data_IF_337891848805
#
_entry.id   IF_337891848805
#
_cell.length_a   1.000
_cell.length_b   1.000
_cell.length_c   1.000
_cell.angle_alpha   90.00
_cell.angle_beta   90.00
_cell.angle_gamma   90.00
#
_symmetry.space_group_name_H-M   'P 1'
#
loop_
_entity.id
_entity.type
_entity.pdbx_description
1 polymer ?
#
# COMPACT_ATOMS: atom_id res chain seq x y z
N UNK A 1 -1.34 12.76 -21.77
CA UNK A 1 0.13 12.32 -21.63
C UNK A 1 -0.35 11.28 -20.37
N UNK A 2 0.30 10.20 -20.33
CA UNK A 2 0.54 9.39 -19.50
C UNK A 2 0.74 8.85 -17.98
N UNK A 3 0.00 9.16 -16.87
CA UNK A 3 0.01 10.17 -15.81
C UNK A 3 0.77 8.63 -14.58
N UNK A 4 0.80 7.39 -15.22
CA UNK A 4 1.30 6.18 -14.70
C UNK A 4 0.83 5.29 -15.14
N UNK A 5 1.73 3.97 -14.91
CA UNK A 5 1.82 2.70 -15.57
C UNK A 5 0.74 1.78 -15.02
N UNK A 6 0.39 1.55 -13.67
CA UNK A 6 -0.51 1.07 -13.09
C UNK A 6 -1.04 1.68 -12.01
N UNK A 7 -2.46 1.49 -11.49
CA UNK A 7 -2.85 1.80 -10.30
C UNK A 7 -3.34 0.66 -9.26
N UNK A 8 -3.55 0.61 -8.20
CA UNK A 8 -3.68 -0.16 -7.30
C UNK A 8 -4.94 0.18 -6.80
N UNK A 9 -6.23 -0.44 -6.72
CA UNK A 9 -7.26 -0.76 -5.95
C UNK A 9 -7.95 -1.68 -4.93
N UNK A 10 -7.54 -1.11 -3.60
CA UNK A 10 -7.74 -2.53 -2.31
C UNK A 10 -9.40 -2.13 -1.89
N UNK A 11 -10.11 -0.97 -2.44
CA UNK A 11 -11.65 -1.14 -2.02
C UNK A 11 -12.45 -2.25 -3.17
N UNK A 12 -13.22 -2.63 -2.48
CA UNK A 12 -14.76 -2.92 -3.24
C UNK A 12 -15.13 -2.29 -3.74
N UNK A 13 -16.28 -2.18 -4.91
CA UNK A 13 -17.43 -1.10 -5.26
C UNK A 13 -18.08 -0.99 -4.87
N UNK A 14 -18.36 -1.28 -3.46
CA UNK A 14 -19.71 -0.94 -2.34
C UNK A 14 -18.35 0.23 -1.17
N UNK A 15 -17.55 -0.08 -1.14
CA UNK A 15 -16.54 0.60 -0.39
C UNK A 15 -16.35 2.31 -0.92
N UNK A 16 -16.16 1.94 -2.42
CA UNK A 16 -15.91 3.12 -3.54
C UNK A 16 -16.91 4.05 -3.04
N UNK A 17 -18.42 3.23 -3.57
CA UNK A 17 -19.57 4.18 -3.29
C UNK A 17 -20.08 4.97 -1.90
N UNK A 18 -19.33 4.04 -1.01
CA UNK A 18 -19.89 4.60 0.25
C UNK A 18 -18.82 5.74 1.66
N UNK A 19 -17.44 5.20 1.01
CA UNK A 19 -16.29 5.50 1.98
C UNK A 19 -15.03 6.81 1.40
N UNK A 20 -15.24 6.90 0.45
CA UNK A 20 -14.13 7.64 -0.17
C UNK A 20 -13.91 9.06 0.09
N UNK A 21 -15.40 9.76 0.86
CA UNK A 21 -16.16 10.70 1.09
C UNK A 21 -17.30 11.11 1.37
N UNK A 22 -17.87 11.65 2.17
CA UNK A 22 -18.95 11.86 2.35
C UNK A 22 -19.60 13.17 1.53
N UNK A 23 -20.36 12.94 0.49
CA UNK A 23 -20.44 14.23 -0.93
C UNK A 23 -19.84 14.24 -2.35
N UNK A 24 -18.46 13.22 -2.12
CA UNK A 24 -18.28 13.59 -3.50
C UNK A 24 -19.30 12.00 -4.52
N UNK A 25 -19.46 12.15 -5.86
CA UNK A 25 -20.02 11.48 -6.38
C UNK A 25 -19.31 10.32 -6.87
N UNK A 26 -18.87 9.34 -6.25
CA UNK A 26 -17.86 8.43 -6.71
C UNK A 26 -18.14 7.31 -7.91
N UNK A 27 -18.86 7.71 -8.74
CA UNK A 27 -19.28 6.82 -9.91
C UNK A 27 -18.74 7.61 -11.13
N UNK A 28 -18.34 8.86 -10.77
CA UNK A 28 -16.80 8.95 -12.38
C UNK A 28 -15.87 8.69 -11.63
N UNK A 29 -15.25 7.89 -10.41
CA UNK A 29 -14.28 6.96 -10.40
C UNK A 29 -14.16 5.99 -10.63
N UNK A 30 -15.50 4.68 -10.12
CA UNK A 30 -15.70 4.07 -10.99
C UNK A 30 -15.87 3.88 -12.60
N UNK A 31 -16.13 4.88 -13.36
CA UNK A 31 -16.62 4.98 -14.62
C UNK A 31 -14.90 5.18 -15.02
N UNK A 32 -14.31 5.82 -14.76
CA UNK A 32 -12.61 5.96 -14.78
C UNK A 32 -11.64 4.76 -14.65
N UNK A 33 -12.16 4.16 -13.72
CA UNK A 33 -11.96 2.62 -13.15
C UNK A 33 -11.79 1.43 -14.92
N UNK A 34 -13.31 1.71 -14.69
CA UNK A 34 -14.03 0.98 -15.89
C UNK A 34 -13.33 0.95 -17.38
N UNK A 35 -13.29 2.14 -17.83
CA UNK A 35 -12.73 3.14 -19.20
C UNK A 35 -11.56 3.44 -19.54
N UNK A 36 -10.72 3.08 -18.18
CA UNK A 36 -9.19 3.67 -18.85
C UNK A 36 -7.94 2.22 -19.05
N UNK A 37 -7.43 3.23 -19.94
CA UNK A 37 -6.37 1.78 -20.03
C UNK A 37 -5.41 1.66 -19.59
N UNK A 38 -5.40 2.26 -18.10
CA UNK A 38 -4.42 1.92 -17.37
C UNK A 38 -4.85 0.53 -16.78
N UNK A 39 -3.57 -0.61 -16.51
CA UNK A 39 -3.44 -1.43 -15.60
C UNK A 39 -3.75 -0.88 -14.39
N UNK A 40 -4.56 -2.06 -13.59
CA UNK A 40 -5.36 -1.95 -12.60
C UNK A 40 -5.72 -3.02 -11.48
N UNK A 41 -4.58 -2.95 -10.78
CA UNK A 41 -4.56 -4.23 -9.74
C UNK A 41 -5.22 -4.06 -8.34
N UNK A 42 -6.53 -5.15 -8.82
CA UNK A 42 -7.16 -5.08 -7.67
C UNK A 42 -7.35 -6.25 -6.53
N UNK A 43 -7.57 -5.95 -5.39
CA UNK A 43 -7.56 -7.19 -4.35
C UNK A 43 -9.44 -7.58 -4.53
N UNK A 44 -10.10 -7.00 -5.03
CA UNK A 44 -11.65 -6.97 -4.94
C UNK A 44 -12.97 -6.82 -6.32
N UNK A 45 -12.09 -6.23 -7.31
CA UNK A 45 -12.48 -6.12 -8.95
C UNK A 45 -12.60 -7.10 -9.33
N UNK A 46 -13.00 -7.25 -10.34
CA UNK A 46 -12.70 -8.98 -11.17
C UNK A 46 -13.66 -8.08 -12.49
N UNK A 47 -13.97 -7.26 -12.86
CA UNK A 47 -15.03 -6.77 -13.94
C UNK A 47 -14.33 -6.19 -15.49
N UNK A 48 -13.16 -6.40 -15.91
CA UNK A 48 -12.31 -5.21 -16.92
C UNK A 48 -11.58 -6.51 -17.57
N UNK A 49 -10.84 -6.13 -18.72
CA UNK A 49 -9.33 -6.38 -19.46
C UNK A 49 -8.35 -5.76 -19.29
N UNK A 50 -8.56 -4.72 -18.52
CA UNK A 50 -7.48 -3.54 -17.78
C UNK A 50 -7.46 -3.93 -16.00
N UNK A 51 -7.82 -5.12 -15.65
CA UNK A 51 -8.19 -5.55 -14.06
C UNK A 51 -7.19 -6.55 -14.04
N UNK A 52 -6.24 -6.85 -12.90
CA UNK A 52 -5.68 -7.67 -13.30
C UNK A 52 -5.64 -8.07 -11.47
N UNK A 53 -5.66 -9.33 -11.03
CA UNK A 53 -5.87 -9.56 -9.49
C UNK A 53 -4.82 -9.38 -9.21
N UNK A 54 -4.35 -8.94 -8.01
CA UNK A 54 -3.18 -8.14 -6.85
C UNK A 54 -2.90 -9.51 -6.50
N UNK A 55 -1.72 -10.36 -6.56
CA UNK A 55 -1.06 -11.48 -6.59
C UNK A 55 -1.14 -11.57 -4.52
N UNK A 56 -1.96 -11.08 -3.94
CA UNK A 56 -2.15 -11.24 -2.67
C UNK A 56 -1.11 -12.64 -1.45
N UNK A 57 -1.44 -13.92 -2.40
CA UNK A 57 -0.77 -15.06 -2.21
C UNK A 57 0.35 -15.64 -2.24
N UNK A 58 0.72 -14.93 -3.84
CA UNK A 58 2.31 -14.96 -4.04
C UNK A 58 3.16 -13.98 -3.43
N UNK A 59 2.74 -12.54 -2.78
CA UNK A 59 3.44 -12.17 -2.07
C UNK A 59 3.86 -12.36 -0.79
N UNK A 60 2.88 -13.02 -0.07
CA UNK A 60 2.92 -13.34 0.91
C UNK A 60 4.02 -14.82 0.99
N UNK A 61 3.54 -15.35 0.19
CA UNK A 61 4.51 -16.28 -0.12
C UNK A 61 6.23 -16.15 -0.51
N UNK A 62 6.09 -15.14 -1.12
CA UNK A 62 7.63 -14.77 -1.58
C UNK A 62 8.20 -13.79 -0.85
N UNK A 63 7.65 -13.03 0.30
CA UNK A 63 8.25 -11.79 1.00
C UNK A 63 8.13 -12.00 2.27
N UNK A 64 7.15 -13.16 2.75
CA UNK A 64 6.56 -13.00 4.41
C UNK A 64 7.45 -14.61 4.57
N UNK A 65 8.01 -15.02 6.08
CA UNK A 65 7.98 -15.90 6.62
C UNK A 65 6.73 -15.92 7.76
N UNK A 66 6.66 -16.85 8.37
CA UNK A 66 5.45 -16.98 9.65
C UNK A 66 6.31 -16.44 10.86
N UNK A 67 5.11 -14.78 11.23
CA UNK A 67 4.88 -14.24 11.90
C UNK A 67 3.51 -14.62 12.75
N UNK A 68 3.43 -15.29 13.95
CA UNK A 68 2.31 -15.08 14.64
C UNK A 68 2.19 -14.71 16.12
N UNK A 69 0.85 -14.15 16.65
CA UNK A 69 1.05 -13.93 17.75
C UNK A 69 -0.19 -14.77 18.57
N UNK A 70 0.29 -15.44 19.51
CA UNK A 70 -0.98 -17.01 20.03
C UNK A 70 -1.35 -17.90 19.26
N UNK A 71 -0.11 -18.03 18.19
CA UNK A 71 -0.56 -19.22 16.71
C UNK A 71 -1.59 -18.56 15.89
N UNK A 72 -2.01 -17.25 15.91
CA UNK A 72 -2.61 -16.54 14.76
C UNK A 72 -1.60 -15.98 13.85
N UNK A 73 -1.79 -16.08 12.57
CA UNK A 73 -0.95 -14.95 11.74
C UNK A 73 -1.53 -13.75 12.04
N UNK A 74 -0.23 -13.17 11.74
CA UNK A 74 -0.76 -11.05 11.74
C UNK A 74 -1.24 -11.15 10.25
N UNK A 75 -2.00 -10.02 10.31
CA UNK A 75 -1.91 -9.29 9.07
C UNK A 75 -1.08 -8.05 9.11
N UNK A 76 -0.11 -7.87 7.57
CA UNK A 76 0.84 -7.02 7.69
C UNK A 76 0.52 -6.06 6.57
N UNK A 77 -0.76 -5.59 6.00
CA UNK A 77 -1.42 -5.27 5.47
C UNK A 77 -2.35 -3.73 5.91
N UNK A 78 -2.14 -2.46 6.00
CA UNK A 78 -3.12 -2.02 6.87
C UNK A 78 -3.72 -0.86 5.99
N UNK A 79 -3.03 -0.67 4.80
CA UNK A 79 -3.08 0.58 3.94
C UNK A 79 -2.80 0.21 2.66
N UNK A 80 -3.58 1.05 1.29
CA UNK A 80 -3.13 0.88 -0.13
C UNK A 80 -1.68 0.85 -0.21
N UNK A 81 -0.33 1.61 0.71
CA UNK A 81 0.70 2.15 0.68
C UNK A 81 1.38 0.64 1.18
N UNK A 82 0.39 -0.36 1.80
CA UNK A 82 1.46 -1.66 1.96
C UNK A 82 0.84 -2.45 0.84
N UNK A 83 0.01 -2.42 -0.13
CA UNK A 83 0.13 -2.73 -1.06
C UNK A 83 1.14 -2.48 -2.05
N UNK A 84 1.03 -1.32 -2.44
CA UNK A 84 1.96 -0.37 -3.47
C UNK A 84 3.06 -1.06 -3.14
N UNK A 85 3.96 -0.75 -2.17
CA UNK A 85 5.15 -1.20 -1.78
C UNK A 85 5.89 -2.56 -1.94
N UNK A 86 4.64 -3.64 -1.10
CA UNK A 86 4.91 -5.19 -1.71
C UNK A 86 4.80 -5.74 -3.10
N UNK A 87 3.66 -4.90 -4.09
CA UNK A 87 4.00 -5.67 -5.33
C UNK A 87 4.89 -4.85 -6.05
N UNK A 88 5.20 -3.71 -5.55
CA UNK A 88 6.67 -3.43 -5.91
C UNK A 88 7.91 -3.94 -5.85
N UNK A 89 8.51 -4.33 -4.74
CA UNK A 89 9.06 -5.72 -4.15
C UNK A 89 9.05 -7.06 -4.83
N UNK A 90 7.63 -6.99 -4.84
CA UNK A 90 7.39 -8.81 -5.88
C UNK A 90 7.66 -8.45 -7.03
N UNK A 91 7.83 -7.64 -7.79
CA UNK A 91 7.61 -7.39 -9.23
C UNK A 91 9.45 -6.91 -9.10
N UNK A 92 10.05 -6.76 -8.54
CA UNK A 92 11.56 -7.24 -8.56
C UNK A 92 12.24 -5.64 -8.70
N UNK A 93 11.63 -4.23 -8.33
CA UNK A 93 12.02 -3.10 -8.28
C UNK A 93 13.17 -3.12 -7.73
N UNK A 94 13.82 -1.94 -8.33
CA UNK A 94 15.43 -1.97 -7.36
C UNK A 94 15.77 -0.57 -6.29
N UNK A 95 14.46 0.15 -7.17
CA UNK A 95 14.83 1.15 -6.41
C UNK A 95 12.95 1.50 -6.11
N UNK A 96 12.52 2.25 -5.50
CA UNK A 96 11.31 2.71 -4.76
C UNK A 96 11.09 4.07 -3.99
N UNK A 97 10.61 5.24 -4.56
CA UNK A 97 10.27 6.21 -4.24
C UNK A 97 8.78 6.66 -4.29
N UNK A 98 8.49 7.37 -2.75
CA UNK A 98 7.46 7.64 -2.25
C UNK A 98 7.20 8.73 -1.90
N UNK A 99 5.99 9.14 -2.74
CA UNK A 99 5.61 11.27 -2.74
C UNK A 99 4.23 10.99 -2.26
N UNK A 100 3.86 12.51 -1.68
CA UNK A 100 2.73 13.03 -0.75
C UNK A 100 1.84 12.30 0.18
N UNK A 101 3.05 11.50 0.86
CA UNK A 101 2.15 11.03 1.91
C UNK A 101 3.14 11.48 3.84
N UNK A 102 2.41 12.75 3.72
CA UNK A 102 2.84 13.27 5.03
C UNK A 102 2.22 12.59 6.25
N UNK A 103 2.91 11.69 6.77
CA UNK A 103 2.86 11.19 7.80
C UNK A 103 3.26 11.86 9.03
N UNK A 104 2.38 12.92 10.05
CA UNK A 104 2.64 13.67 10.77
C UNK A 104 1.56 14.11 11.77
N UNK A 105 0.51 13.67 11.66
CA UNK A 105 -0.76 13.62 12.90
C UNK A 105 -2.08 12.89 12.27
N UNK A 106 -2.74 11.98 12.77
CA UNK A 106 -4.11 11.57 13.36
C UNK A 106 -4.34 10.22 13.61
N UNK A 107 -5.67 9.62 13.51
CA UNK A 107 -5.74 8.43 13.81
C UNK A 107 -5.83 7.36 12.94
N UNK A 108 -5.63 7.88 11.40
CA UNK A 108 -5.18 7.49 10.34
C UNK A 108 -3.45 6.71 10.33
N UNK A 109 -2.85 7.93 11.20
CA UNK A 109 -1.30 7.77 11.39
C UNK A 109 -0.91 6.83 12.31
N UNK A 110 -2.08 6.17 13.56
CA UNK A 110 -1.35 4.67 14.32
C UNK A 110 -1.80 3.88 13.67
N UNK A 111 -2.43 3.26 12.61
CA UNK A 111 -2.55 2.41 11.63
C UNK A 111 -1.80 1.90 10.57
N UNK A 112 -1.64 2.95 10.11
CA UNK A 112 -0.78 3.25 8.48
C UNK A 112 0.35 2.99 8.52
N UNK A 113 1.46 3.66 9.86
CA UNK A 113 2.68 3.70 9.90
C UNK A 113 3.17 2.10 10.65
N UNK A 114 2.74 2.11 11.23
CA UNK A 114 3.56 0.06 11.16
C UNK A 114 3.40 -0.29 10.55
N UNK A 115 2.67 -0.59 9.32
CA UNK A 115 2.75 -1.49 7.74
C UNK A 115 3.96 -0.57 6.87
N UNK A 116 3.65 0.86 7.07
CA UNK A 116 4.69 1.42 5.96
C UNK A 116 6.12 0.96 6.81
N UNK A 117 6.04 1.78 7.97
CA UNK A 117 7.61 1.09 8.38
C UNK A 117 7.95 -0.66 8.10
N UNK A 118 7.19 -1.21 8.22
CA UNK A 118 7.37 -2.95 8.39
C UNK A 118 7.93 -3.48 6.75
N UNK A 119 6.81 -2.81 5.56
CA UNK A 119 7.13 -2.87 4.51
C UNK A 119 8.58 -2.00 3.42
N UNK A 120 8.68 -1.31 4.06
CA UNK A 120 9.98 -0.24 4.00
C UNK A 120 11.38 -1.06 4.47
N UNK A 121 11.34 -1.32 5.86
CA UNK A 121 12.26 -2.57 6.28
C UNK A 121 12.33 -3.98 5.82
N UNK A 122 11.49 -4.38 5.71
CA UNK A 122 11.40 -5.46 4.67
C UNK A 122 12.41 -5.35 2.98
N UNK A 123 11.38 -4.15 2.18
CA UNK A 123 12.23 -4.07 1.14
C UNK A 123 13.57 -3.26 0.92
N UNK A 124 14.23 -2.69 2.18
CA UNK A 124 15.49 -2.84 2.63
C UNK A 124 16.66 -3.81 2.48
N UNK A 125 15.73 -4.59 3.91
CA UNK A 125 16.65 -5.94 3.85
C UNK A 125 16.58 -6.81 2.85
N UNK A 126 15.90 -6.81 1.58
CA UNK A 126 16.10 -6.81 0.16
C UNK A 126 16.81 -6.72 -0.76
N UNK A 127 17.41 -5.45 -0.10
CA UNK A 127 18.27 -4.86 -1.19
C UNK A 127 17.81 -3.66 -2.10
N UNK A 128 16.52 -3.31 -1.86
CA UNK A 128 15.56 -2.07 -2.65
C UNK A 128 16.08 -0.86 -2.14
N UNK A 129 16.51 0.18 -3.02
CA UNK A 129 16.79 1.18 -2.26
C UNK A 129 15.24 2.25 -2.44
N UNK A 130 14.79 2.43 -0.76
CA UNK A 130 13.56 3.51 -0.43
C UNK A 130 14.62 4.81 -0.32
N UNK A 131 13.38 5.57 -1.16
CA UNK A 131 13.44 7.02 -0.83
C UNK A 131 12.42 7.52 -0.32
N UNK A 132 12.22 8.48 0.57
CA UNK A 132 10.95 9.09 1.00
C UNK A 132 11.28 10.49 0.41
N UNK A 133 10.13 10.89 -0.14
CA UNK A 133 10.54 12.23 -0.62
C UNK A 133 9.24 13.39 -0.45
N UNK A 134 9.00 13.34 1.23
CA UNK A 134 9.02 13.67 1.87
C UNK A 134 9.06 13.96 3.57
N UNK A 135 9.22 14.66 4.48
CA UNK A 135 9.75 15.16 5.79
C UNK A 135 8.98 14.06 6.73
N UNK A 136 10.14 13.14 7.24
CA UNK A 136 8.81 11.75 8.82
C UNK A 136 10.09 11.51 9.51
N UNK A 137 9.28 10.80 10.39
CA UNK A 137 9.96 10.74 11.54
C UNK A 137 9.77 9.32 12.16
N UNK A 138 9.89 8.65 10.54
CA UNK A 138 9.27 6.99 10.49
C UNK A 138 10.38 6.16 11.49
N UNK A 139 11.34 6.21 11.13
CA UNK A 139 12.81 5.74 11.57
C UNK A 139 13.40 6.80 12.17
N UNK A 140 13.15 7.26 12.71
CA UNK A 140 13.75 8.39 13.77
C UNK A 140 13.66 8.39 15.39
N UNK A 141 13.98 7.16 15.72
CA UNK A 141 13.40 7.07 17.25
C UNK A 141 14.79 6.95 18.20
N UNK A 142 14.21 7.54 19.28
CA UNK A 142 15.97 7.46 20.39
C UNK A 142 15.72 5.85 20.90
N UNK A 143 17.01 5.84 21.25
CA UNK A 143 17.61 4.63 21.40
C UNK A 143 17.03 3.22 22.44
N UNK A 144 16.17 3.94 23.38
CA UNK A 144 15.32 4.12 24.42
C UNK A 144 13.92 4.81 24.83
N UNK A 145 12.53 4.22 24.99
CA UNK A 145 11.66 5.04 25.67
C UNK A 145 12.06 6.03 26.75
N UNK A 146 12.31 7.19 26.48
CA UNK A 146 12.82 7.96 27.81
C UNK A 146 13.78 8.41 27.65
N UNK A 147 15.14 8.52 26.57
CA UNK A 147 15.97 9.16 26.84
C UNK A 147 15.94 10.27 25.22
N UNK A 148 15.51 11.51 25.82
CA UNK A 148 15.40 12.66 24.67
C UNK A 148 16.56 13.71 25.46
#
# INVERSE_FOLDING_TARGET
MKRCDAVIEVHSEHKIKTSISPGIPNDEYLEWLYTTDTLIYTVHLSCSENFKPYPLEEIKRDLLGSISVMGREINNFSSSIDYALALGIYLGYEEIELYGMPMRTGEEYTHQRPGLAFWVGLAAGRGVNINMMYENDLFDSPLYAGDK
#
